data_IF_125329422773
#
_entry.id   IF_125329422773
#
_cell.length_a   1.000
_cell.length_b   1.000
_cell.length_c   1.000
_cell.angle_alpha   90.00
_cell.angle_beta   90.00
_cell.angle_gamma   90.00
#
_symmetry.space_group_name_H-M   'P 1'
#
loop_
_entity.id
_entity.type
_entity.pdbx_description
1 polymer ?
#
# COMPACT_ATOMS: atom_id res chain seq x y z
N UNK A 1 1.42 5.39 25.07
CA UNK A 1 2.94 5.58 26.74
C UNK A 1 3.89 6.66 26.11
N UNK A 2 4.04 8.04 26.85
CA UNK A 2 4.82 8.98 26.99
C UNK A 2 5.44 8.84 26.67
N UNK A 3 6.01 9.93 25.34
CA UNK A 3 7.65 10.06 24.52
C UNK A 3 8.56 10.89 26.01
N UNK A 4 8.53 10.53 26.96
CA UNK A 4 9.38 11.31 27.84
C UNK A 4 10.52 10.42 28.17
N UNK A 5 11.11 9.48 28.04
CA UNK A 5 12.28 8.61 27.71
C UNK A 5 13.31 9.03 27.72
N UNK A 6 14.35 8.28 28.69
CA UNK A 6 15.60 9.40 28.67
C UNK A 6 16.87 9.74 27.22
N UNK A 7 15.96 8.76 26.03
CA UNK A 7 16.47 9.21 24.59
C UNK A 7 15.50 9.95 24.18
N UNK A 8 14.60 10.65 24.55
CA UNK A 8 13.56 11.40 23.43
C UNK A 8 14.17 12.47 22.95
N UNK A 9 14.98 13.37 23.87
CA UNK A 9 16.29 14.44 23.45
C UNK A 9 16.56 14.44 22.84
N UNK A 10 17.16 13.35 22.45
CA UNK A 10 18.33 12.59 21.70
C UNK A 10 18.27 13.12 20.42
N UNK A 11 17.45 13.20 19.46
CA UNK A 11 17.52 13.39 18.01
C UNK A 11 17.28 15.28 17.81
N UNK A 12 17.49 15.79 19.31
CA UNK A 12 17.42 17.33 19.43
C UNK A 12 18.79 17.47 19.27
N UNK A 13 19.60 16.72 19.87
CA UNK A 13 21.07 17.02 19.76
C UNK A 13 21.65 16.55 18.61
N UNK A 14 20.95 16.27 17.27
CA UNK A 14 21.92 16.24 15.96
C UNK A 14 21.92 17.54 15.61
N UNK A 15 20.67 18.69 16.01
CA UNK A 15 20.89 20.20 15.59
C UNK A 15 22.13 20.84 15.74
N UNK A 16 23.12 20.57 16.61
CA UNK A 16 24.07 20.82 16.76
C UNK A 16 25.72 19.74 16.27
N UNK A 17 25.51 18.70 15.19
CA UNK A 17 25.81 18.30 14.60
C UNK A 17 26.37 18.76 13.24
N UNK A 18 27.71 19.04 13.06
CA UNK A 18 27.84 20.12 11.76
C UNK A 18 28.24 18.97 10.21
N UNK A 19 27.87 17.74 10.32
CA UNK A 19 27.79 17.13 8.88
C UNK A 19 26.39 16.88 8.79
N UNK A 20 24.98 16.89 9.70
CA UNK A 20 23.89 17.08 9.64
C UNK A 20 23.33 18.08 9.16
N UNK A 21 24.13 19.28 9.76
CA UNK A 21 23.65 20.71 9.27
C UNK A 21 24.16 20.64 7.38
N UNK A 22 25.38 20.43 7.46
CA UNK A 22 25.56 20.10 5.76
C UNK A 22 24.76 19.30 4.73
N UNK A 23 24.35 18.43 5.42
CA UNK A 23 23.71 17.48 5.12
C UNK A 23 22.06 18.12 4.59
N UNK A 24 21.47 19.30 5.71
CA UNK A 24 20.27 19.45 5.76
C UNK A 24 20.18 20.27 4.31
N UNK A 25 18.93 20.56 3.47
CA UNK A 25 19.04 21.38 1.82
C UNK A 25 19.67 20.68 1.03
N UNK A 26 20.71 19.36 0.76
CA UNK A 26 20.97 18.89 -0.16
C UNK A 26 20.23 17.75 -0.83
N UNK A 27 20.07 18.22 -2.01
CA UNK A 27 18.90 17.42 -3.12
C UNK A 27 19.76 15.95 -3.03
N UNK A 28 21.04 16.17 -3.16
CA UNK A 28 21.75 14.54 -3.02
C UNK A 28 22.71 14.01 -2.24
N UNK A 29 22.93 13.33 -1.40
CA UNK A 29 23.82 12.94 -0.03
C UNK A 29 24.20 11.65 0.13
N UNK A 30 25.52 11.01 0.26
CA UNK A 30 25.82 9.87 0.55
C UNK A 30 26.34 9.99 2.48
N UNK A 31 25.93 8.99 2.87
CA UNK A 31 26.31 9.23 4.57
C UNK A 31 26.45 7.77 4.61
N UNK A 32 27.39 8.05 5.67
CA UNK A 32 27.91 6.55 6.67
C UNK A 32 27.24 6.93 7.59
N UNK A 33 26.08 6.12 8.09
CA UNK A 33 25.56 5.64 9.25
C UNK A 33 25.41 4.35 10.10
N UNK A 34 25.86 4.13 11.22
CA UNK A 34 26.00 2.74 11.55
C UNK A 34 24.54 1.96 11.78
N UNK A 35 24.34 0.83 12.01
CA UNK A 35 22.94 0.48 11.45
C UNK A 35 22.08 0.36 12.41
N UNK A 36 22.33 0.74 13.84
CA UNK A 36 22.35 1.03 15.35
C UNK A 36 21.92 2.11 15.77
N UNK A 37 21.93 3.41 14.72
CA UNK A 37 22.23 4.46 14.69
C UNK A 37 20.93 4.73 13.50
N UNK A 38 20.54 3.90 12.67
CA UNK A 38 20.24 4.46 11.33
C UNK A 38 18.12 5.16 11.72
N UNK A 39 17.83 4.39 12.97
CA UNK A 39 16.45 4.89 13.45
C UNK A 39 16.43 6.53 14.32
N UNK A 40 17.69 6.21 14.42
CA UNK A 40 17.89 8.00 15.59
C UNK A 40 18.15 8.81 14.27
N UNK A 41 19.29 8.57 13.44
CA UNK A 41 19.37 9.12 11.96
C UNK A 41 18.32 10.11 11.47
N UNK A 42 17.25 9.09 11.12
CA UNK A 42 16.20 9.39 10.35
C UNK A 42 15.44 10.22 10.87
N UNK A 43 14.92 10.13 12.50
CA UNK A 43 14.31 10.77 13.22
C UNK A 43 14.73 11.84 13.47
N UNK A 44 16.27 12.38 13.50
CA UNK A 44 16.96 13.51 13.54
C UNK A 44 17.03 14.42 12.37
N UNK A 45 16.89 13.60 10.98
CA UNK A 45 16.53 14.10 9.78
C UNK A 45 15.04 14.66 9.86
N UNK A 46 14.30 13.88 9.90
CA UNK A 46 12.58 14.21 9.97
C UNK A 46 12.58 15.67 10.77
N UNK A 47 13.16 15.27 11.98
CA UNK A 47 12.82 16.65 13.37
C UNK A 47 13.59 18.37 12.80
N UNK A 48 14.38 17.78 12.38
CA UNK A 48 15.28 18.99 11.78
C UNK A 48 15.12 19.45 10.01
N UNK A 49 14.63 18.56 9.40
CA UNK A 49 14.01 18.72 7.70
C UNK A 49 13.24 19.67 7.75
N UNK A 50 12.51 20.45 6.54
CA UNK A 50 11.27 20.91 5.99
C UNK A 50 10.91 20.21 5.29
N UNK A 51 11.67 18.55 4.54
CA UNK A 51 11.43 18.25 3.63
C UNK A 51 10.23 16.71 4.63
N UNK A 52 9.05 16.57 3.55
CA UNK A 52 8.23 15.61 4.35
C UNK A 52 7.48 14.95 3.22
N UNK A 53 7.16 14.29 2.92
CA UNK A 53 7.13 12.77 3.85
C UNK A 53 9.10 12.61 3.80
N UNK A 54 8.97 11.44 4.62
CA UNK A 54 10.54 11.05 4.30
C UNK A 54 10.52 9.44 3.57
N UNK A 55 10.86 8.82 3.11
CA UNK A 55 10.69 7.57 2.81
C UNK A 55 11.97 6.95 3.12
N UNK A 56 11.79 5.87 3.72
CA UNK A 56 13.16 5.30 4.23
C UNK A 56 13.01 3.76 3.53
N UNK A 57 13.90 3.41 2.64
CA UNK A 57 13.57 2.10 1.38
C UNK A 57 14.82 1.44 2.33
N UNK A 58 14.08 0.15 2.38
CA UNK A 58 15.01 -0.82 2.72
C UNK A 58 14.90 -2.03 2.14
N UNK A 59 16.19 -3.01 2.15
CA UNK A 59 16.10 -4.26 1.58
C UNK A 59 14.83 -5.43 1.67
N UNK A 60 14.40 -6.03 2.89
CA UNK A 60 13.38 -6.11 3.23
C UNK A 60 12.23 -5.71 3.80
N UNK A 61 11.19 -6.90 3.99
CA UNK A 61 9.81 -6.39 4.86
C UNK A 61 10.47 -6.35 6.48
N UNK A 62 11.49 -7.23 7.02
CA UNK A 62 11.36 -7.88 8.01
C UNK A 62 12.61 -6.44 8.65
N UNK A 63 13.19 -5.81 7.93
CA UNK A 63 13.94 -4.58 7.85
C UNK A 63 13.37 -3.49 8.23
N UNK A 64 11.92 -3.16 7.31
CA UNK A 64 11.15 -1.98 7.21
C UNK A 64 10.38 -1.97 8.62
N UNK A 65 9.96 -3.31 9.09
CA UNK A 65 8.92 -3.10 10.38
C UNK A 65 10.13 -3.17 11.44
N UNK A 66 11.21 -3.64 11.52
CA UNK A 66 12.14 -3.06 12.57
C UNK A 66 12.60 -1.57 12.97
N UNK A 67 12.93 -0.66 11.61
CA UNK A 67 13.35 0.37 11.74
C UNK A 67 11.89 1.16 11.75
N UNK A 68 10.66 1.01 11.23
CA UNK A 68 9.59 1.30 11.87
C UNK A 68 9.08 1.20 13.76
N UNK A 69 9.60 -0.03 13.97
CA UNK A 69 8.98 -0.23 15.57
C UNK A 69 10.49 0.65 16.26
N UNK A 70 11.48 0.79 15.84
CA UNK A 70 12.85 1.59 16.03
C UNK A 70 12.36 2.94 16.25
N UNK A 71 11.82 3.57 15.32
CA UNK A 71 11.43 4.90 14.98
C UNK A 71 10.09 5.59 15.82
N UNK A 72 9.69 4.34 16.53
CA UNK A 72 8.49 4.53 17.20
C UNK A 72 8.47 5.43 18.79
N UNK A 73 10.31 5.03 19.13
CA UNK A 73 11.08 5.33 20.34
C UNK A 73 11.06 6.74 20.08
N UNK A 74 11.32 7.62 19.10
CA UNK A 74 11.53 8.96 18.83
C UNK A 74 10.73 9.63 18.00
N UNK A 75 9.41 8.97 17.89
CA UNK A 75 8.65 9.96 16.69
C UNK A 75 7.51 9.18 17.51
N UNK A 76 5.92 9.98 17.38
CA UNK A 76 4.61 9.20 17.54
C UNK A 76 4.06 8.12 16.49
N UNK A 77 3.34 6.91 16.95
CA UNK A 77 3.23 5.72 16.07
C UNK A 77 2.18 6.29 14.83
N UNK A 78 1.70 7.59 14.82
CA UNK A 78 1.06 8.47 13.38
C UNK A 78 2.08 8.67 12.79
N UNK A 79 3.33 9.23 13.26
CA UNK A 79 4.08 9.87 12.77
C UNK A 79 5.11 9.27 11.77
N UNK A 80 4.94 7.31 11.68
CA UNK A 80 5.48 6.82 11.35
C UNK A 80 4.76 5.70 10.51
N UNK A 81 4.40 5.12 9.33
CA UNK A 81 3.62 3.73 8.48
C UNK A 81 4.80 3.18 7.93
N UNK A 82 4.24 1.86 7.52
CA UNK A 82 5.01 1.64 6.83
C UNK A 82 3.97 1.13 5.38
N UNK A 83 4.67 0.82 4.45
CA UNK A 83 3.85 0.62 2.61
C UNK A 83 4.81 -0.72 2.72
N UNK A 84 3.29 -1.76 3.40
CA UNK A 84 4.31 -3.13 2.66
C UNK A 84 4.26 -3.33 1.45
N UNK A 85 4.66 -4.53 1.28
CA UNK A 85 4.83 -5.29 -0.36
C UNK A 85 3.44 -6.09 0.04
N UNK A 86 3.19 -6.54 -1.79
CA UNK A 86 1.92 -7.63 -1.71
C UNK A 86 3.11 -9.00 -0.95
N UNK A 87 2.04 -9.76 -0.36
CA UNK A 87 2.76 -11.29 0.28
C UNK A 87 3.00 -12.48 -0.82
N UNK A 88 2.11 -12.25 -1.47
CA UNK A 88 2.09 -13.23 -2.78
C UNK A 88 2.83 -13.13 -4.06
N UNK A 89 3.34 -13.98 -4.79
CA UNK A 89 4.27 -13.80 -5.55
C UNK A 89 3.49 -13.44 -6.93
N UNK A 90 3.93 -13.17 -8.52
CA UNK A 90 3.51 -12.93 -9.12
C UNK A 90 2.32 -14.06 -9.47
N UNK A 91 1.20 -13.98 -10.74
CA UNK A 91 0.50 -15.07 -10.57
C UNK A 91 0.02 -16.30 -9.57
N UNK A 92 -0.10 -15.88 -8.27
CA UNK A 92 -0.26 -16.91 -7.41
C UNK A 92 -2.02 -16.50 -7.61
N UNK A 93 -2.65 -18.04 -7.15
CA UNK A 93 -4.30 -17.52 -7.31
C UNK A 93 -4.81 -17.70 -5.53
N UNK A 94 -4.43 -16.73 -5.66
CA UNK A 94 -4.73 -16.06 -3.81
C UNK A 94 -3.78 -14.59 -3.97
N UNK A 95 -4.94 -13.61 -3.41
CA UNK A 95 -5.10 -12.40 -3.88
C UNK A 95 -4.35 -11.98 -2.51
N UNK A 96 -3.22 -11.43 -2.47
CA UNK A 96 -2.65 -10.31 -1.21
C UNK A 96 -4.11 -10.19 0.16
N UNK A 97 -3.21 -10.16 1.08
CA UNK A 97 -4.56 -10.11 1.72
C UNK A 97 -4.77 -9.34 2.12
N UNK A 98 -6.40 -8.85 2.66
CA UNK A 98 -7.35 -7.65 2.24
C UNK A 98 -6.98 -6.14 3.49
N UNK A 99 -5.66 -6.85 4.48
CA UNK A 99 -4.87 -5.69 5.54
C UNK A 99 -3.68 -5.49 4.70
N UNK A 100 -3.05 -5.83 3.90
CA UNK A 100 -2.29 -5.27 3.17
C UNK A 100 -2.26 -4.37 2.33
N UNK A 101 -3.30 -4.55 1.49
CA UNK A 101 -4.09 -4.11 0.35
C UNK A 101 -4.31 -2.41 0.74
N UNK A 102 -5.67 -2.88 1.71
CA UNK A 102 -6.44 -1.50 2.86
C UNK A 102 -5.49 -1.00 3.24
N UNK A 103 -4.16 -1.24 4.07
CA UNK A 103 -2.77 -0.75 4.46
C UNK A 103 -2.61 0.45 3.51
N UNK A 104 -1.98 -0.01 1.92
CA UNK A 104 -1.32 0.44 1.23
C UNK A 104 -2.39 1.68 0.72
N UNK A 105 -3.41 1.76 0.04
CA UNK A 105 -4.04 2.19 -0.32
C UNK A 105 -5.00 3.29 1.12
N UNK A 106 -4.82 2.74 2.36
CA UNK A 106 -4.95 4.40 2.99
C UNK A 106 -3.61 5.05 3.10
N UNK A 107 -2.60 4.23 3.36
CA UNK A 107 -1.33 5.42 2.61
C UNK A 107 -1.84 5.88 1.45
N UNK A 108 -1.79 5.67 0.59
CA UNK A 108 -1.68 6.32 -0.88
C UNK A 108 -2.61 7.41 -0.43
N UNK A 109 -4.07 7.25 0.03
CA UNK A 109 -5.21 8.37 0.06
C UNK A 109 -4.42 9.31 1.10
N UNK A 110 -3.85 9.09 2.46
CA UNK A 110 -2.80 10.13 3.31
C UNK A 110 -2.01 11.02 2.36
N UNK A 111 -1.25 10.67 1.40
CA UNK A 111 -0.26 10.82 0.53
C UNK A 111 -0.93 12.34 -0.27
N UNK A 112 -2.22 11.60 -1.39
CA UNK A 112 -2.91 12.50 -1.92
C UNK A 112 -3.48 13.33 -0.98
N UNK A 113 -4.33 13.32 0.02
CA UNK A 113 -4.60 14.79 0.77
C UNK A 113 -3.63 15.71 1.37
N UNK A 114 -2.40 15.38 1.30
CA UNK A 114 -1.14 16.07 1.60
C UNK A 114 -1.05 15.22 3.42
N UNK A 115 -1.88 14.93 3.87
CA UNK A 115 -1.34 13.82 4.74
C UNK A 115 -0.80 12.94 5.50
N UNK A 116 0.45 13.17 4.51
CA UNK A 116 1.04 11.58 4.94
C UNK A 116 1.93 11.66 6.44
N UNK A 117 2.09 10.48 6.75
CA UNK A 117 2.85 10.27 7.94
C UNK A 117 4.16 11.05 7.89
N UNK A 118 4.86 11.55 8.80
CA UNK A 118 6.21 12.12 8.66
C UNK A 118 7.48 11.11 8.33
N UNK A 119 7.15 9.86 8.47
CA UNK A 119 7.89 8.92 8.08
C UNK A 119 7.78 7.28 7.18
N UNK A 120 8.01 6.89 6.07
CA UNK A 120 7.25 5.77 5.37
C UNK A 120 8.30 5.24 5.65
N UNK A 121 8.22 4.10 5.86
CA UNK A 121 9.24 2.90 5.51
C UNK A 121 8.58 2.15 4.35
N UNK A 122 9.46 1.60 3.66
CA UNK A 122 9.26 0.80 1.93
C UNK A 122 10.38 -0.21 1.74
N UNK A 123 9.76 -1.60 1.99
CA UNK A 123 11.02 -2.37 1.54
C UNK A 123 11.23 -2.43 -0.36
N UNK A 124 11.97 -2.60 -0.63
CA UNK A 124 12.29 -2.40 -2.09
C UNK A 124 10.82 -3.14 -3.20
N UNK A 125 10.97 -4.48 -2.65
CA UNK A 125 9.87 -4.54 -3.31
C UNK A 125 8.30 -3.56 -3.52
N UNK A 126 7.94 -3.87 -2.32
CA UNK A 126 6.73 -2.29 -2.28
C UNK A 126 6.93 -0.93 -3.07
N UNK A 127 8.24 -0.48 -3.18
CA UNK A 127 8.64 0.34 -3.90
C UNK A 127 8.71 0.38 -5.12
N UNK A 128 9.20 -0.73 -5.69
CA UNK A 128 8.81 -1.26 -7.38
C UNK A 128 7.49 -1.70 -7.74
N UNK A 129 6.71 -2.00 -6.99
CA UNK A 129 5.56 -2.87 -7.43
C UNK A 129 4.41 -1.75 -7.82
N UNK A 130 3.80 -1.99 -8.78
CA UNK A 130 3.27 -1.05 -9.87
C UNK A 130 1.76 -1.16 -9.26
N UNK A 131 1.06 0.16 -8.74
CA UNK A 131 0.26 0.40 -8.04
C UNK A 131 -1.17 0.49 -9.02
N UNK A 132 -2.12 0.52 -9.05
CA UNK A 132 -3.83 1.15 -10.06
C UNK A 132 -3.43 2.25 -9.51
N UNK A 133 -3.70 3.18 -11.21
CA UNK A 133 -3.96 4.38 -10.67
C UNK A 133 -5.39 4.94 -10.59
N UNK A 134 -6.25 3.61 -11.15
CA UNK A 134 -7.58 3.96 -10.58
C UNK A 134 -7.84 3.84 -9.36
N UNK A 135 -7.00 3.21 -8.25
CA UNK A 135 -7.16 3.30 -6.68
C UNK A 135 -6.92 4.69 -6.39
N UNK A 136 -6.06 5.67 -7.16
CA UNK A 136 -5.90 6.59 -6.43
C UNK A 136 -7.37 7.93 -6.62
N UNK A 137 -8.50 7.16 -7.08
CA UNK A 137 -9.90 8.00 -7.30
C UNK A 137 -10.89 7.18 -5.90
N UNK A 138 -10.11 6.49 -5.92
CA UNK A 138 -11.37 5.91 -4.42
C UNK A 138 -10.76 6.47 -2.89
N UNK A 139 -12.01 7.30 -2.49
CA UNK A 139 -11.62 7.71 -1.39
C UNK A 139 -12.18 6.80 -0.11
N UNK A 140 -11.75 6.53 0.64
CA UNK A 140 -12.38 6.10 2.18
C UNK A 140 -13.57 6.25 2.58
N UNK A 141 -14.49 5.84 2.80
CA UNK A 141 -15.48 5.93 3.46
C UNK A 141 -15.64 6.50 4.70
N UNK A 142 -16.22 7.23 5.29
CA UNK A 142 -16.16 8.11 6.46
C UNK A 142 -17.94 8.14 7.03
N UNK A 143 -17.67 8.02 8.30
CA UNK A 143 -19.18 7.23 9.09
C UNK A 143 -18.88 7.88 9.84
N UNK A 144 -19.93 8.61 10.50
CA UNK A 144 -20.20 9.72 11.85
C UNK A 144 -21.09 9.35 12.22
N UNK A 145 -21.63 9.31 13.67
CA UNK A 145 -22.75 9.22 14.46
C UNK A 145 -23.67 10.11 14.09
N UNK A 146 -24.75 10.07 13.71
CA UNK A 146 -25.84 10.97 13.79
C UNK A 146 -25.95 11.93 11.86
N UNK A 147 -25.06 11.44 11.43
CA UNK A 147 -25.18 11.37 10.23
C UNK A 147 -26.18 11.05 9.15
N UNK A 148 -26.74 11.79 7.95
CA UNK A 148 -27.62 10.58 7.21
C UNK A 148 -26.59 10.10 6.00
N UNK A 149 -27.25 8.44 5.77
CA UNK A 149 -27.01 7.27 5.35
C UNK A 149 -28.11 6.80 4.54
N UNK A 150 -27.98 5.98 3.06
CA UNK A 150 -28.66 5.42 2.34
C UNK A 150 -27.90 4.18 2.06
N UNK A 151 -28.16 3.11 3.00
CA UNK A 151 -27.80 1.80 2.86
C UNK A 151 -27.29 0.75 1.66
N UNK A 152 -28.30 1.53 0.54
CA UNK A 152 -27.98 0.90 -0.64
C UNK A 152 -27.22 1.63 -1.54
N UNK A 153 -27.18 3.04 -1.21
CA UNK A 153 -25.56 3.32 -2.15
C UNK A 153 -24.40 3.23 -1.22
N UNK A 154 -24.86 2.60 0.01
CA UNK A 154 -23.07 2.35 1.23
C UNK A 154 -22.57 0.88 0.56
N UNK A 155 -23.75 0.14 0.25
CA UNK A 155 -23.72 -1.42 -0.28
C UNK A 155 -22.69 -1.08 -1.93
N UNK A 156 -23.71 0.01 -2.42
CA UNK A 156 -22.85 -0.03 -3.92
C UNK A 156 -21.56 0.77 -3.74
N UNK A 157 -21.11 1.45 -2.66
CA UNK A 157 -19.79 2.53 -2.74
C UNK A 157 -18.35 0.52 -2.08
N UNK A 158 -19.59 0.63 -1.05
CA UNK A 158 -18.75 -1.11 -0.40
C UNK A 158 -18.23 -2.26 -1.55
N UNK A 159 -18.99 -2.15 -1.89
CA UNK A 159 -18.79 -3.41 -3.70
C UNK A 159 -17.75 -2.63 -4.27
N UNK A 160 -17.73 -1.52 -4.86
CA UNK A 160 -16.95 -0.80 -5.35
C UNK A 160 -15.21 -0.27 -4.95
N UNK A 161 -14.92 -0.62 -4.12
CA UNK A 161 -14.32 -0.34 -3.00
C UNK A 161 -13.91 -2.16 -2.28
N UNK A 162 -14.08 -3.19 -3.22
CA UNK A 162 -13.82 -4.43 -3.43
C UNK A 162 -14.00 -4.84 -1.50
N UNK A 163 -15.05 -4.73 -1.06
CA UNK A 163 -15.69 -5.28 0.08
C UNK A 163 -16.59 -6.29 -0.63
N UNK A 164 -16.76 -8.16 -0.24
CA UNK A 164 -17.98 -8.65 -0.46
C UNK A 164 -19.12 -8.39 0.82
N UNK A 165 -20.33 -8.80 0.10
CA UNK A 165 -21.65 -8.60 0.37
C UNK A 165 -21.61 -10.50 1.15
N UNK A 166 -21.74 -10.44 2.67
CA UNK A 166 -21.68 -11.70 2.84
C UNK A 166 -23.41 -11.75 4.04
N UNK A 167 -23.54 -12.71 4.40
CA UNK A 167 -24.81 -13.33 5.20
C UNK A 167 -24.60 -12.60 6.67
N UNK A 168 -23.40 -12.81 6.85
CA UNK A 168 -22.77 -12.58 8.29
C UNK A 168 -20.94 -12.20 8.23
N UNK A 169 -20.77 -11.09 8.72
CA UNK A 169 -19.13 -10.65 8.82
C UNK A 169 -18.68 -11.68 9.76
N UNK A 170 -17.83 -12.37 9.38
CA UNK A 170 -16.73 -12.88 9.51
C UNK A 170 -14.96 -12.65 9.48
N UNK A 171 -14.49 -12.06 8.43
CA UNK A 171 -13.45 -11.47 8.39
C UNK A 171 -13.38 -10.37 7.60
N UNK A 172 -11.97 -9.79 7.36
CA UNK A 172 -11.97 -8.35 6.93
C UNK A 172 -12.17 -8.16 5.63
N UNK A 173 -13.47 -6.91 5.21
CA UNK A 173 -13.28 -6.53 3.82
C UNK A 173 -14.69 -7.22 3.72
N UNK A 174 -15.46 -7.68 4.46
CA UNK A 174 -16.97 -8.12 3.95
C UNK A 174 -17.69 -7.13 4.56
N UNK A 175 -18.98 -7.52 4.45
CA UNK A 175 -19.92 -6.09 5.10
C UNK A 175 -21.42 -7.37 4.38
N UNK A 176 -22.35 -6.97 5.47
CA UNK A 176 -23.92 -7.10 5.42
C UNK A 176 -25.02 -6.57 5.95
N UNK A 177 -26.39 -6.22 5.29
CA UNK A 177 -26.83 -5.67 5.75
C UNK A 177 -28.28 -6.32 5.81
N UNK A 178 -28.82 -6.29 7.29
CA UNK A 178 -29.91 -6.40 7.88
C UNK A 178 -31.06 -5.13 8.23
N UNK A 179 -31.88 -5.37 7.57
CA UNK A 179 -33.35 -3.95 8.20
C UNK A 179 -32.09 -2.73 8.11
N UNK A 180 -32.34 -2.26 8.80
CA UNK A 180 -31.76 -0.79 9.47
C UNK A 180 -29.67 -0.95 9.74
N UNK A 181 -29.36 -2.09 9.28
CA UNK A 181 -28.28 -2.33 10.05
C UNK A 181 -26.94 -2.74 8.68
N UNK A 182 -26.10 -2.07 8.68
CA UNK A 182 -24.81 -2.20 8.12
C UNK A 182 -23.68 -2.95 9.26
N UNK A 183 -23.52 -3.98 9.33
CA UNK A 183 -22.42 -4.76 9.38
C UNK A 183 -20.87 -4.67 8.52
N UNK A 184 -19.68 -4.42 9.17
CA UNK A 184 -18.51 -3.98 7.96
C UNK A 184 -17.46 -4.44 8.97
N UNK A 185 -16.61 -5.23 8.20
CA UNK A 185 -15.37 -5.60 8.42
C UNK A 185 -14.21 -4.16 8.00
N UNK A 186 -13.66 -3.54 8.67
CA UNK A 186 -13.02 -2.50 7.62
C UNK A 186 -11.58 -3.24 7.60
N UNK A 187 -11.05 -2.79 6.20
CA UNK A 187 -9.98 -3.43 5.90
C UNK A 187 -8.75 -3.68 6.62
N UNK A 188 -8.36 -2.16 7.53
CA UNK A 188 -7.33 -2.20 8.10
C UNK A 188 -7.46 -1.97 9.59
N UNK A 189 -8.93 -1.98 10.24
CA UNK A 189 -9.55 -2.01 11.18
C UNK A 189 -9.37 -3.45 12.45
N UNK A 190 -8.84 -3.03 13.63
CA UNK A 190 -8.79 -4.35 14.80
C UNK A 190 -10.28 -5.07 14.71
N UNK A 191 -11.40 -4.73 14.48
CA UNK A 191 -12.94 -4.85 14.84
C UNK A 191 -13.73 -4.30 13.93
N UNK A 192 -14.95 -5.32 13.70
CA UNK A 192 -15.91 -5.22 12.84
C UNK A 192 -16.99 -4.25 13.65
N UNK A 193 -17.35 -3.22 12.73
CA UNK A 193 -18.07 -2.19 12.93
C UNK A 193 -19.57 -2.37 12.64
N UNK A 194 -20.74 -2.19 13.38
CA UNK A 194 -21.97 -2.29 13.10
C UNK A 194 -22.54 -0.93 13.23
N UNK A 195 -23.31 -0.01 11.91
CA UNK A 195 -23.85 0.72 12.04
C UNK A 195 -25.36 0.30 12.00
N UNK A 196 -26.06 0.93 12.92
CA UNK A 196 -27.50 1.08 13.27
C UNK A 196 -27.96 2.22 12.90
N UNK A 197 -29.08 1.80 11.91
CA UNK A 197 -30.13 3.41 11.36
C UNK A 197 -31.34 3.62 11.58
N UNK A 198 -31.79 4.60 12.47
CA UNK A 198 -33.22 4.94 12.66
C UNK A 198 -33.84 5.60 11.01
N UNK A 199 -34.28 5.03 10.24
CA UNK A 199 -34.61 5.89 9.30
C UNK A 199 -33.33 5.93 8.14
N UNK A 200 -33.13 7.17 7.71
CA UNK A 200 -31.98 7.23 7.12
C UNK A 200 -30.90 7.86 7.77
N UNK A 201 -31.05 8.01 9.26
CA UNK A 201 -29.78 8.41 9.97
C UNK A 201 -28.87 7.60 10.77
N UNK A 202 -28.01 7.43 11.01
CA UNK A 202 -26.80 6.45 11.69
C UNK A 202 -26.97 7.11 12.70
N UNK A 203 -28.08 6.00 13.81
CA UNK A 203 -28.53 6.17 15.42
C UNK A 203 -26.93 5.49 16.44
N UNK A 204 -26.28 4.63 15.66
CA UNK A 204 -25.58 3.96 16.64
C UNK A 204 -24.28 3.02 15.62
N UNK A 205 -23.05 3.73 16.56
CA UNK A 205 -22.12 3.37 16.04
C UNK A 205 -20.98 2.47 16.91
N UNK A 206 -20.91 0.98 16.66
CA UNK A 206 -20.12 0.37 17.32
C UNK A 206 -19.08 -0.73 17.05
N UNK A 207 -17.76 -1.22 17.94
CA UNK A 207 -17.41 -2.18 17.71
C UNK A 207 -18.34 -3.42 17.52
N UNK A 208 -18.07 -4.87 17.11
CA UNK A 208 -18.75 -5.89 17.73
C UNK A 208 -17.98 -6.83 17.44
N UNK A 209 -18.26 -8.34 18.38
CA UNK A 209 -17.40 -9.14 18.09
C UNK A 209 -18.18 -10.30 17.78
N UNK A 210 -16.95 -10.76 16.41
CA UNK A 210 -17.31 -11.84 15.08
C UNK A 210 -18.08 -13.32 15.80
N UNK A 211 -17.76 -13.52 17.06
CA UNK A 211 -17.64 -14.65 17.77
C UNK A 211 -19.41 -15.13 18.41
N UNK A 212 -20.28 -13.91 18.54
CA UNK A 212 -21.41 -13.63 19.13
C UNK A 212 -22.12 -12.69 18.33
N UNK A 213 -21.59 -11.75 17.31
CA UNK A 213 -22.33 -11.12 16.98
C UNK A 213 -22.70 -9.81 18.01
N UNK A 214 -22.91 -9.64 19.09
CA UNK A 214 -22.99 -8.44 20.19
C UNK A 214 -21.87 -7.38 20.11
N UNK A 215 -22.38 -6.01 19.75
CA UNK A 215 -21.86 -4.63 20.12
C UNK A 215 -20.44 -5.01 21.26
N UNK A 216 -19.63 -4.58 21.01
CA UNK A 216 -18.44 -4.57 22.06
C UNK A 216 -18.67 -2.60 22.91
N UNK A 217 -17.92 -2.14 21.55
CA UNK A 217 -17.49 -0.60 22.59
C UNK A 217 -18.53 0.32 21.73
N UNK A 218 -19.08 1.25 21.82
CA UNK A 218 -19.65 2.47 21.13
C UNK A 218 -18.42 3.50 20.03
N UNK A 219 -18.67 4.21 19.01
CA UNK A 219 -17.55 4.54 18.67
C UNK A 219 -18.34 5.87 17.63
N UNK A 220 -17.81 7.41 17.77
CA UNK A 220 -18.32 8.35 17.22
C UNK A 220 -17.85 8.29 15.82
N UNK A 221 -16.90 7.94 15.21
CA UNK A 221 -16.92 8.09 13.98
C UNK A 221 -15.85 6.59 13.32
N UNK A 222 -15.77 6.26 11.97
CA UNK A 222 -14.83 5.65 11.51
C UNK A 222 -14.63 5.81 9.90
N UNK A 223 -13.11 5.82 9.84
CA UNK A 223 -12.84 5.89 8.40
C UNK A 223 -12.43 4.17 7.92
N UNK A 224 -13.17 3.92 6.60
CA UNK A 224 -13.30 2.72 6.32
C UNK A 224 -11.84 2.24 4.92
N UNK A 225 -11.28 1.95 5.26
CA UNK A 225 -10.36 2.13 3.62
C UNK A 225 -10.92 1.20 2.80
N UNK A 226 -10.53 1.34 1.45
CA UNK A 226 -10.92 0.21 0.29
C UNK A 226 -10.14 -1.03 0.56
N UNK A 227 -10.52 -2.35 0.37
CA UNK A 227 -10.36 -3.58 0.61
C UNK A 227 -9.53 -4.52 -0.53
N UNK A 228 -9.60 -3.80 -1.46
CA UNK A 228 -8.73 -4.27 -3.04
C UNK A 228 -7.98 -3.42 -3.62
N UNK A 229 -6.70 -3.30 -4.18
CA UNK A 229 -5.89 -2.47 -5.12
C UNK A 229 -6.65 -2.36 -6.36
N UNK A 230 -7.07 -3.80 -6.77
CA UNK A 230 -7.91 -3.96 -8.16
C UNK A 230 -9.26 -4.46 -8.41
N UNK A 231 -9.66 -3.30 -8.87
CA UNK A 231 -11.68 -3.59 -8.99
C UNK A 231 -12.02 -3.76 -10.30
N UNK A 232 -12.95 -4.71 -10.48
CA UNK A 232 -13.30 -4.44 -11.89
C UNK A 232 -14.37 -3.66 -11.81
N UNK A 233 -13.92 -2.20 -12.47
CA UNK A 233 -14.14 -0.49 -12.66
C UNK A 233 -14.53 -0.95 -14.55
N UNK A 234 -15.25 0.07 -14.83
CA UNK A 234 -15.85 0.09 -16.07
C UNK A 234 -14.37 0.34 -17.13
N UNK A 235 -13.47 0.98 -16.96
CA UNK A 235 -12.36 0.95 -17.70
C UNK A 235 -11.80 -0.48 -17.62
N UNK A 236 -12.08 -1.02 -16.27
CA UNK A 236 -10.86 -2.89 -15.99
C UNK A 236 -11.36 -3.58 -17.21
N UNK A 237 -13.29 -3.31 -17.22
CA UNK A 237 -14.32 -4.38 -17.90
C UNK A 237 -14.15 -4.25 -18.97
N UNK A 238 -13.82 -3.30 -19.88
CA UNK A 238 -13.58 -2.50 -21.30
C UNK A 238 -11.96 -3.05 -21.23
N UNK A 239 -11.24 -2.89 -20.97
CA UNK A 239 -9.50 -3.56 -20.95
C UNK A 239 -9.54 -5.13 -20.95
N UNK A 240 -10.06 -5.60 -20.03
CA UNK A 240 -10.42 -6.93 -19.81
C UNK A 240 -10.76 -7.45 -21.39
N UNK A 241 -12.39 -6.79 -21.84
CA UNK A 241 -12.91 -6.94 -22.93
C UNK A 241 -11.98 -7.39 -24.02
N UNK A 242 -10.93 -6.50 -24.42
CA UNK A 242 -10.41 -6.29 -25.27
C UNK A 242 -9.05 -7.71 -25.18
N UNK A 243 -8.74 -7.64 -23.95
CA UNK A 243 -7.57 -8.75 -23.86
C UNK A 243 -8.20 -9.85 -24.14
N UNK A 244 -9.67 -10.29 -24.17
CA UNK A 244 -9.80 -11.59 -25.18
C UNK A 244 -10.05 -12.00 -26.55
N UNK A 245 -9.58 -10.66 -27.32
CA UNK A 245 -8.45 -10.98 -28.57
C UNK A 245 -7.50 -10.86 -28.48
N UNK A 246 -7.32 -10.17 -27.78
CA UNK A 246 -5.18 -9.85 -28.12
C UNK A 246 -4.50 -10.29 -27.84
N UNK A 247 -5.15 -11.72 -25.85
CA UNK A 247 -4.33 -12.12 -25.47
C UNK A 247 -5.37 -13.11 -24.87
N UNK A 248 -5.22 -14.60 -26.31
CA UNK A 248 -6.49 -15.22 -26.04
C UNK A 248 -6.18 -16.46 -25.00
N UNK A 249 -4.61 -16.69 -24.58
CA UNK A 249 -4.44 -17.80 -23.46
C UNK A 249 -5.19 -16.95 -22.37
N UNK A 250 -5.65 -16.23 -21.86
CA UNK A 250 -5.83 -15.94 -20.79
C UNK A 250 -7.33 -15.79 -20.96
N UNK A 251 -8.25 -16.12 -21.72
CA UNK A 251 -10.00 -15.64 -22.00
C UNK A 251 -10.88 -15.39 -21.26
N UNK A 252 -10.28 -16.94 -20.03
CA UNK A 252 -10.89 -16.98 -19.30
C UNK A 252 -11.07 -16.06 -18.14
N UNK A 253 -9.76 -15.71 -17.44
CA UNK A 253 -9.75 -14.92 -16.68
C UNK A 253 -9.78 -13.75 -17.19
N UNK A 254 -10.02 -12.80 -18.28
CA UNK A 254 -10.57 -11.75 -18.90
C UNK A 254 -11.80 -11.59 -19.01
N UNK A 255 -12.98 -12.68 -18.90
CA UNK A 255 -13.60 -12.69 -19.28
C UNK A 255 -14.68 -12.43 -17.58
N UNK A 256 -13.86 -13.24 -16.80
CA UNK A 256 -14.35 -12.99 -15.93
C UNK A 256 -14.34 -11.21 -15.17
N UNK A 257 -13.18 -10.70 -15.19
CA UNK A 257 -13.01 -9.41 -15.19
C UNK A 257 -13.75 -9.02 -15.82
N UNK A 258 -13.89 -8.60 -17.21
CA UNK A 258 -14.82 -8.15 -18.13
C UNK A 258 -16.75 -8.09 -17.42
N UNK A 259 -17.16 -9.45 -16.72
CA UNK A 259 -17.83 -9.22 -16.12
C UNK A 259 -17.85 -8.88 -14.61
N UNK A 260 -17.16 -8.27 -14.23
CA UNK A 260 -17.37 -7.55 -12.79
C UNK A 260 -16.75 -8.51 -12.01
N UNK A 261 -16.50 -9.57 -12.19
CA UNK A 261 -16.41 -10.66 -10.59
C UNK A 261 -14.95 -10.32 -10.38
N UNK A 262 -14.98 -10.65 -9.00
CA UNK A 262 -13.97 -10.60 -7.87
C UNK A 262 -13.61 -11.90 -7.49
N UNK A 263 -11.97 -12.38 -7.43
CA UNK A 263 -11.71 -13.13 -7.16
C UNK A 263 -10.53 -13.50 -6.95
N UNK A 264 -9.77 -14.90 -6.43
CA UNK A 264 -8.77 -15.08 -5.94
C UNK A 264 -7.20 -15.14 -6.68
N UNK A 265 -6.52 -13.82 -6.61
CA UNK A 265 -5.26 -13.73 -7.49
C UNK A 265 -5.23 -13.23 -8.89
N UNK A 266 -6.62 -12.01 -8.68
CA UNK A 266 -6.92 -11.05 -9.75
C UNK A 266 -6.09 -9.77 -9.78
N UNK A 267 -5.60 -9.52 -8.75
CA UNK A 267 -4.29 -8.77 -8.68
C UNK A 267 -3.31 -8.88 -9.46
N UNK A 268 -3.06 -10.06 -9.48
CA UNK A 268 -1.48 -10.42 -10.76
C UNK A 268 -1.95 -10.30 -12.25
N UNK A 269 -3.24 -9.93 -12.51
CA UNK A 269 -3.38 -9.32 -13.79
C UNK A 269 -3.21 -7.85 -14.03
N UNK A 270 -3.05 -6.92 -13.24
CA UNK A 270 -2.64 -5.62 -13.16
C UNK A 270 -2.06 -5.12 -14.10
N UNK A 271 -0.77 -5.85 -14.79
CA UNK A 271 -0.28 -5.36 -15.47
C UNK A 271 -0.33 -5.57 -16.78
N UNK A 272 -1.57 -6.33 -17.03
CA UNK A 272 -2.58 -6.40 -18.85
C UNK A 272 -3.34 -5.25 -18.73
N UNK A 273 -4.06 -4.91 -17.49
CA UNK A 273 -5.25 -4.45 -17.24
C UNK A 273 -5.13 -2.65 -17.19
N UNK A 274 -3.63 -2.48 -17.01
CA UNK A 274 -3.44 -0.76 -16.69
C UNK A 274 -1.71 -0.55 -17.55
N UNK A 275 -1.47 0.17 -18.34
CA UNK A 275 -0.89 0.66 -19.49
C UNK A 275 -0.13 1.59 -18.18
N UNK A 276 0.16 2.57 -17.16
CA UNK A 276 0.85 3.11 -16.45
C UNK A 276 1.35 2.24 -15.55
N UNK A 277 2.69 2.68 -15.44
CA UNK A 277 3.31 1.97 -14.60
C UNK A 277 3.62 2.58 -12.91
N UNK A 278 2.36 3.48 -12.61
CA UNK A 278 2.51 4.28 -11.17
C UNK A 278 3.11 3.03 -10.32
N UNK A 279 4.21 3.74 -9.13
CA UNK A 279 4.45 2.97 -8.33
C UNK A 279 4.70 4.00 -6.79
N UNK A 280 5.24 4.10 -6.06
CA UNK A 280 5.10 4.88 -4.12
C UNK A 280 6.02 6.58 -4.99
N UNK A 281 7.00 5.42 -5.65
CA UNK A 281 7.90 7.03 -5.68
C UNK A 281 7.51 8.12 -6.76
N UNK A 282 6.39 7.59 -7.45
CA UNK A 282 5.33 8.92 -8.40
C UNK A 282 4.61 9.74 -7.66
N UNK A 283 4.32 9.04 -6.58
CA UNK A 283 3.21 9.31 -5.85
C UNK A 283 3.76 10.64 -4.79
N UNK A 284 5.32 10.64 -4.58
CA UNK A 284 6.00 11.86 -3.56
C UNK A 284 6.24 13.51 -4.50
N UNK A 285 5.32 14.18 -3.47
CA UNK A 285 5.97 15.55 -3.95
C UNK A 285 7.58 16.23 -4.07
N UNK A 286 7.79 17.14 -4.44
CA UNK A 286 8.68 17.55 -4.48
C UNK A 286 9.52 18.00 -2.95
N UNK A 287 8.74 18.11 -1.97
CA UNK A 287 9.23 18.35 -1.03
C UNK A 287 9.30 17.45 -0.22
N UNK A 288 9.55 15.84 -0.71
CA UNK A 288 10.01 14.68 -0.09
C UNK A 288 11.19 14.28 -0.27
N UNK A 289 11.42 13.28 0.74
CA UNK A 289 13.35 13.20 1.00
C UNK A 289 13.22 11.45 0.52
N UNK A 290 13.79 10.84 -0.38
CA UNK A 290 14.15 9.50 -0.14
C UNK A 290 14.98 8.53 0.44
N UNK A 291 15.55 8.18 1.18
CA UNK A 291 16.67 7.65 2.49
C UNK A 291 16.73 6.03 1.56
N UNK A 292 18.00 5.81 0.73
CA UNK A 292 18.03 4.33 0.37
C UNK A 292 19.12 4.17 1.04
N UNK A 293 18.87 2.85 2.11
CA UNK A 293 19.75 2.10 2.98
C UNK A 293 19.90 0.68 2.20
N UNK A 294 21.61 1.15 1.85
CA UNK A 294 22.67 0.29 1.62
C UNK A 294 22.24 -0.09 0.28
N UNK A 295 22.14 0.78 -0.92
CA UNK A 295 22.08 0.95 -2.13
C UNK A 295 22.68 0.09 -3.02
N UNK A 296 23.73 -0.95 -3.11
CA UNK A 296 23.71 -1.91 -3.67
C UNK A 296 23.03 -3.27 -3.42
N UNK A 297 22.75 -3.57 -2.23
CA UNK A 297 21.67 -4.12 -1.62
C UNK A 297 20.09 -3.88 -2.04
N UNK A 298 20.01 -3.20 -2.02
CA UNK A 298 18.27 -2.99 -2.82
C UNK A 298 18.55 -2.69 -4.15
N UNK A 299 19.85 -2.24 -5.29
CA UNK A 299 20.24 -2.58 -6.30
C UNK A 299 19.90 -4.56 -6.93
N UNK A 300 21.12 -5.01 -5.90
CA UNK A 300 20.67 -6.69 -6.37
C UNK A 300 19.72 -6.90 -6.11
N UNK A 301 18.99 -7.24 -4.81
CA UNK A 301 17.29 -7.21 -4.29
C UNK A 301 16.53 -7.02 -5.65
N UNK A 302 16.69 -5.73 -5.86
CA UNK A 302 15.49 -5.44 -7.33
C UNK A 302 15.53 -5.75 -8.45
N UNK A 303 17.41 -6.49 -8.49
CA UNK A 303 17.53 -7.00 -9.92
C UNK A 303 16.77 -9.11 -9.77
N UNK A 304 17.06 -9.01 -8.43
CA UNK A 304 16.64 -10.73 -7.94
C UNK A 304 14.95 -10.76 -8.44
N UNK A 305 14.25 -9.95 -8.09
CA UNK A 305 12.85 -9.68 -7.77
C UNK A 305 12.32 -9.31 -9.67
N UNK A 306 12.69 -8.72 -10.10
CA UNK A 306 12.40 -8.51 -11.66
C UNK A 306 12.82 -9.88 -12.26
N UNK A 307 14.16 -10.46 -12.41
CA UNK A 307 14.69 -12.10 -12.76
C UNK A 307 13.51 -12.98 -12.47
N UNK A 308 13.26 -13.28 -11.01
CA UNK A 308 12.47 -14.40 -10.90
C UNK A 308 10.92 -14.30 -11.06
N UNK A 309 10.45 -13.01 -11.57
CA UNK A 309 8.95 -12.53 -11.90
C UNK A 309 9.36 -13.04 -13.57
N UNK A 310 10.04 -12.41 -14.31
CA UNK A 310 10.80 -12.84 -15.36
C UNK A 310 10.48 -14.64 -16.12
N UNK A 311 11.59 -15.06 -15.17
CA UNK A 311 11.89 -16.57 -15.25
C UNK A 311 10.07 -17.24 -15.17
N UNK A 312 9.68 -17.02 -14.15
CA UNK A 312 8.31 -17.70 -13.88
C UNK A 312 6.94 -17.24 -15.38
N UNK A 313 7.23 -15.67 -15.49
CA UNK A 313 6.54 -15.42 -16.66
C UNK A 313 6.88 -16.11 -18.17
N UNK A 314 7.90 -16.46 -17.88
CA UNK A 314 8.39 -17.38 -19.52
C UNK A 314 7.87 -18.96 -19.20
N UNK A 315 8.02 -19.34 -17.90
CA UNK A 315 7.49 -20.85 -17.87
C UNK A 315 5.70 -20.81 -18.03
N UNK A 316 5.33 -19.62 -17.10
CA UNK A 316 3.85 -19.73 -17.74
C UNK A 316 3.00 -19.04 -18.78
N UNK A 317 3.86 -18.59 -19.31
CA UNK A 317 3.62 -17.91 -21.32
C UNK A 317 3.91 -19.42 -21.85
N UNK A 318 5.08 -19.99 -21.80
CA UNK A 318 4.78 -21.96 -22.41
C UNK A 318 3.61 -22.97 -21.83
N UNK A 319 3.07 -22.77 -20.56
CA UNK A 319 2.44 -23.64 -20.50
C UNK A 319 0.79 -23.66 -20.33
N UNK A 320 0.97 -22.06 -20.41
CA UNK A 320 -0.59 -21.22 -21.07
C UNK A 320 -0.91 -21.05 -22.61
N UNK A 321 0.65 -21.31 -23.53
CA UNK A 321 0.66 -21.16 -24.73
C UNK A 321 0.61 -20.12 -25.21
N UNK A 322 0.84 -19.25 -24.43
CA UNK A 322 1.04 -17.79 -24.83
C UNK A 322 2.23 -17.88 -25.89
N UNK A 323 2.33 -17.98 -27.29
CA UNK A 323 3.95 -18.17 -27.84
C UNK A 323 3.40 -17.13 -29.22
N UNK A 324 4.47 -16.36 -29.39
CA UNK A 324 4.71 -15.51 -30.46
C UNK A 324 4.85 -16.08 -32.07
N UNK A 325 4.20 -15.48 -32.75
CA UNK A 325 4.80 -15.85 -33.92
C UNK A 325 6.47 -16.56 -34.51
N UNK A 326 5.62 -17.81 -34.28
CA UNK A 326 7.95 -18.18 -34.05
C UNK A 326 7.79 -18.99 -33.08
N UNK A 327 7.27 -19.47 -31.83
CA UNK A 327 6.86 -20.55 -31.51
C UNK A 327 7.47 -20.13 -29.83
N UNK A 328 7.78 -18.84 -29.93
CA UNK A 328 9.12 -18.29 -28.92
C UNK A 328 7.78 -18.02 -27.92
N UNK A 329 7.89 -17.86 -26.07
CA UNK A 329 7.26 -17.85 -25.18
C UNK A 329 6.94 -16.53 -25.44
N UNK A 330 6.09 -15.86 -24.96
CA UNK A 330 5.61 -14.40 -25.25
C UNK A 330 6.09 -13.32 -23.83
N UNK A 331 6.36 -12.36 -23.91
CA UNK A 331 7.24 -11.65 -22.87
C UNK A 331 5.55 -11.03 -22.00
N UNK A 332 5.71 -11.27 -20.92
CA UNK A 332 4.56 -10.73 -20.09
C UNK A 332 4.85 -9.52 -19.46
N UNK A 333 4.08 -8.31 -18.75
CA UNK A 333 4.08 -6.85 -18.35
C UNK A 333 4.06 -8.00 -16.96
N UNK A 334 5.46 -7.13 -15.90
CA UNK A 334 5.49 -7.32 -15.01
C UNK A 334 4.81 -6.92 -14.00
N UNK A 335 4.61 -7.19 -12.90
CA UNK A 335 3.73 -6.32 -11.64
C UNK A 335 4.88 -5.06 -10.85
N UNK A 336 6.36 -5.45 -11.12
CA UNK A 336 7.56 -4.90 -10.73
C UNK A 336 8.07 -4.14 -11.55
N UNK A 337 8.50 -3.33 -11.21
CA UNK A 337 9.76 -1.78 -12.41
C UNK A 337 10.82 -2.24 -12.25
N UNK A 338 11.84 -2.40 -13.23
CA UNK A 338 13.04 -2.11 -13.06
C UNK A 338 13.69 -0.90 -11.83
N UNK A 339 14.83 -1.34 -11.39
CA UNK A 339 15.39 -0.18 -10.18
C UNK A 339 15.30 1.11 -10.72
N UNK A 340 16.41 1.19 -11.90
CA UNK A 340 16.67 2.21 -12.60
C UNK A 340 15.30 3.13 -12.73
N UNK A 341 14.07 2.68 -12.86
CA UNK A 341 12.92 2.91 -13.24
C UNK A 341 12.55 3.91 -12.01
N UNK A 342 12.56 3.19 -10.68
CA UNK A 342 12.20 3.82 -9.43
C UNK A 342 12.59 5.23 -9.03
N UNK A 343 14.21 5.15 -9.74
CA UNK A 343 15.10 6.31 -9.53
C UNK A 343 15.02 7.57 -10.24
N UNK A 344 14.35 7.17 -11.71
CA UNK A 344 14.44 7.88 -13.09
C UNK A 344 13.33 8.87 -12.96
N UNK A 345 12.19 8.61 -12.62
CA UNK A 345 11.26 9.67 -12.21
C UNK A 345 10.83 10.56 -10.74
N UNK A 346 11.79 9.99 -10.02
CA UNK A 346 11.19 10.58 -8.72
C UNK A 346 11.78 12.17 -8.68
N UNK A 347 10.93 13.01 -8.46
CA UNK A 347 11.27 14.44 -8.30
C UNK A 347 11.38 15.10 -6.85
N UNK A 348 11.67 13.77 -5.78
CA UNK A 348 12.33 13.48 -4.29
C UNK A 348 13.56 13.88 -4.62
N UNK A 349 14.04 14.83 -3.72
CA UNK A 349 15.59 14.93 -3.19
C UNK A 349 15.95 13.26 -2.77
N UNK A 350 17.26 12.65 -3.54
CA UNK A 350 17.52 11.17 -2.72
C UNK A 350 18.80 10.87 -1.81
N UNK A 351 18.44 10.72 -0.14
CA UNK A 351 19.85 9.99 0.10
C UNK A 351 20.25 8.92 0.23
N UNK A 352 21.17 8.47 -0.11
CA UNK A 352 21.98 6.92 0.07
C UNK A 352 23.14 6.71 1.61
N UNK A 353 22.33 5.55 2.41
CA UNK A 353 22.93 5.15 3.67
C UNK A 353 23.50 4.54 3.59
N UNK A 354 24.71 4.32 3.70
CA UNK A 354 25.79 3.09 3.65
C UNK A 354 26.47 2.73 5.52
N UNK A 355 26.43 1.99 5.92
CA UNK A 355 26.99 1.26 6.95
C UNK A 355 28.52 1.77 7.12
N UNK A 356 29.30 1.91 6.07
CA UNK A 356 30.62 2.25 5.82
C UNK A 356 31.01 3.68 5.35
N UNK A 357 31.67 4.39 5.93
CA UNK A 357 32.19 5.44 4.71
C UNK A 357 33.33 4.69 4.02
N UNK A 358 33.06 4.89 2.71
CA UNK A 358 33.99 4.41 1.59
C UNK A 358 35.86 4.98 1.90
#
# INVERSE_FOLDING_TARGET
>A
MSSEGALSELPRRLATDRVLQQLLGKSNAQVAVAQAARAFFVAGVTKLSDRNPIVAVTSTISEAEMLANDLRIWLSEDEVETFPAWETLPFERVSPTTATMGKRLELINKIQEGRAPRVILSPIRALLQRINPEALDIQPLKFERGAEADLSQLADALVLQGYRRELQVEGRGEFSIRGGILDVFPSTGTSPIRLDLWGDQIDRLSEFSIADQRSIAEIESITIAPARELTPTTRVRQRAQELMSAEPWGKEQWDRLASGEFYDGMESWLPWLVDEELILADLLASRSLVLLFDPKRLKDRASEIVAEEQDLAQSLASTWKALEPGGKPRTFPGLHVPYERALKSCDSDVWTITHNAS
#
